data_IF_173374547162
#
_entry.id   IF_173374547162
#
_cell.length_a   1.000
_cell.length_b   1.000
_cell.length_c   1.000
_cell.angle_alpha   90.00
_cell.angle_beta   90.00
_cell.angle_gamma   90.00
#
_symmetry.space_group_name_H-M   'P 1'
#
loop_
_entity.id
_entity.type
_entity.pdbx_description
1 polymer ?
#
# COMPACT_ATOMS: atom_id res chain seq x y z
N UNK A 1 31.45 3.90 5.49
CA UNK A 1 30.22 4.16 6.09
C UNK A 1 31.16 4.37 7.83
N UNK A 2 31.62 3.57 8.33
CA UNK A 2 32.72 3.63 9.56
C UNK A 2 34.06 4.87 9.00
N UNK A 3 34.40 4.99 8.18
CA UNK A 3 35.49 5.47 7.97
C UNK A 3 35.26 6.95 7.47
N UNK A 4 33.85 8.26 7.57
CA UNK A 4 33.64 8.38 6.85
C UNK A 4 34.17 9.16 5.49
N UNK A 5 34.22 8.27 4.57
CA UNK A 5 34.55 8.32 3.54
C UNK A 5 33.72 7.81 2.13
N UNK A 6 33.85 8.21 1.03
CA UNK A 6 32.91 7.51 0.08
C UNK A 6 34.26 7.53 -1.10
N UNK A 7 34.34 6.05 -1.49
CA UNK A 7 34.98 6.27 -2.80
C UNK A 7 34.43 6.27 -4.12
N UNK A 8 34.87 6.97 -5.41
CA UNK A 8 33.97 7.23 -6.22
C UNK A 8 34.80 6.52 -7.17
N UNK A 9 34.26 5.51 -8.27
CA UNK A 9 35.06 4.58 -9.12
C UNK A 9 34.36 5.45 -10.28
N UNK A 10 36.29 6.00 -11.17
CA UNK A 10 36.03 7.22 -12.19
C UNK A 10 36.53 5.98 -13.39
N UNK A 11 35.54 5.87 -14.26
CA UNK A 11 36.17 5.32 -15.61
C UNK A 11 35.80 3.83 -15.55
N UNK A 12 36.27 3.00 -16.73
CA UNK A 12 35.48 1.36 -16.93
C UNK A 12 36.35 0.29 -17.30
N UNK A 13 36.47 -0.75 -16.96
CA UNK A 13 37.54 -1.69 -17.10
C UNK A 13 38.51 -1.73 -15.94
N UNK A 14 39.68 -2.13 -16.36
CA UNK A 14 40.69 -1.92 -15.67
C UNK A 14 41.68 -0.95 -15.31
N UNK A 15 41.70 0.26 -15.88
CA UNK A 15 41.88 1.59 -15.94
C UNK A 15 40.72 2.41 -15.00
N UNK A 16 39.72 1.98 -14.42
CA UNK A 16 39.10 2.89 -13.49
C UNK A 16 40.04 3.35 -12.42
N UNK A 17 39.96 4.25 -11.69
CA UNK A 17 40.31 5.07 -10.71
C UNK A 17 39.45 4.93 -9.76
N UNK A 18 40.03 5.11 -8.41
CA UNK A 18 38.77 4.94 -7.16
C UNK A 18 39.54 6.65 -6.86
N UNK A 19 38.83 7.46 -6.61
CA UNK A 19 38.73 8.82 -5.86
C UNK A 19 38.14 8.54 -4.41
N UNK A 20 39.09 8.88 -3.48
CA UNK A 20 38.38 8.98 -2.21
C UNK A 20 38.63 10.05 -1.67
N UNK A 21 36.75 10.31 -1.19
CA UNK A 21 36.49 11.73 -0.53
C UNK A 21 35.74 11.37 0.53
N UNK A 22 36.86 12.21 1.56
CA UNK A 22 36.37 12.02 3.08
C UNK A 22 35.16 13.15 3.03
N UNK A 23 34.32 12.67 4.29
CA UNK A 23 33.19 12.78 4.56
C UNK A 23 33.30 13.59 6.01
N UNK A 24 32.54 14.51 6.09
CA UNK A 24 32.30 15.27 7.56
C UNK A 24 31.24 14.17 8.39
N UNK A 25 31.14 14.31 10.13
CA UNK A 25 30.37 12.72 10.51
C UNK A 25 29.24 13.46 10.07
N UNK A 26 28.26 12.16 9.94
CA UNK A 26 26.85 12.44 9.83
C UNK A 26 26.08 11.33 10.55
N UNK A 27 24.82 11.39 10.35
CA UNK A 27 24.04 10.48 10.67
C UNK A 27 23.38 9.52 9.89
N UNK A 28 23.63 8.09 9.44
CA UNK A 28 22.96 7.81 8.23
C UNK A 28 21.64 6.95 8.93
N UNK A 29 20.41 7.38 7.95
CA UNK A 29 19.17 7.42 8.03
C UNK A 29 18.88 6.22 6.57
N UNK A 30 18.58 5.19 6.60
CA UNK A 30 18.02 4.15 5.50
C UNK A 30 16.47 3.80 5.95
N UNK A 31 15.69 3.42 4.90
CA UNK A 31 14.18 3.22 4.99
C UNK A 31 13.94 2.38 3.90
N UNK A 32 13.37 1.00 3.91
CA UNK A 32 13.23 0.15 2.98
C UNK A 32 12.02 -0.66 3.33
N UNK A 33 11.47 -1.23 1.86
CA UNK A 33 9.94 -2.03 2.42
C UNK A 33 10.66 -3.15 2.00
N UNK A 34 11.83 -3.63 1.61
CA UNK A 34 12.38 -5.15 1.37
C UNK A 34 13.98 -5.28 2.32
N UNK A 35 13.11 -5.53 3.63
CA UNK A 35 14.52 -5.38 4.54
C UNK A 35 15.43 -6.95 4.24
N UNK A 36 14.63 -7.75 4.10
CA UNK A 36 14.92 -9.02 3.71
C UNK A 36 16.20 -8.95 2.60
N UNK A 37 15.92 -8.13 2.00
CA UNK A 37 16.91 -7.89 0.57
C UNK A 37 18.48 -7.18 0.81
N UNK A 38 18.35 -6.59 1.92
CA UNK A 38 19.47 -5.78 2.59
C UNK A 38 20.73 -7.02 2.25
N UNK A 39 21.86 -6.94 2.23
CA UNK A 39 23.15 -8.00 2.51
C UNK A 39 23.25 -7.56 3.89
N UNK A 40 23.43 -9.05 4.61
CA UNK A 40 23.76 -8.77 5.66
C UNK A 40 25.25 -7.69 6.36
N UNK A 41 26.17 -7.94 5.78
CA UNK A 41 27.05 -6.88 6.51
C UNK A 41 26.17 -4.98 6.31
N UNK A 42 25.50 -4.77 5.09
CA UNK A 42 24.68 -3.69 5.43
C UNK A 42 24.09 -3.29 6.52
N UNK A 43 23.15 -4.45 6.51
CA UNK A 43 21.91 -4.05 8.08
C UNK A 43 23.18 -4.34 9.22
N UNK A 44 23.91 -4.89 9.34
CA UNK A 44 24.42 -4.86 10.45
C UNK A 44 25.21 -3.58 10.85
N UNK A 45 25.81 -3.07 10.03
CA UNK A 45 26.37 -1.46 9.98
C UNK A 45 25.07 -0.22 10.40
N UNK A 46 23.66 -0.51 10.53
CA UNK A 46 23.06 0.25 11.42
C UNK A 46 22.47 -0.45 12.72
N UNK A 47 22.99 1.10 13.31
CA UNK A 47 23.18 0.51 14.99
C UNK A 47 21.59 0.19 15.68
N UNK A 48 21.37 0.76 14.83
CA UNK A 48 19.34 0.55 15.33
C UNK A 48 18.45 0.25 13.86
N UNK A 49 17.92 -0.80 14.49
CA UNK A 49 16.75 -1.19 13.45
C UNK A 49 15.47 -0.90 14.31
N UNK A 50 14.44 -0.30 13.26
CA UNK A 50 13.16 0.08 13.79
C UNK A 50 12.24 -0.31 12.68
N UNK A 51 11.20 -0.95 13.09
CA UNK A 51 9.73 -1.41 12.15
C UNK A 51 9.00 -0.43 12.54
N UNK A 52 8.12 0.02 11.42
CA UNK A 52 7.32 0.98 11.54
C UNK A 52 5.90 0.15 10.67
N UNK A 53 5.05 0.59 12.03
CA UNK A 53 3.71 0.33 11.48
C UNK A 53 3.18 0.70 10.88
N UNK A 54 1.80 -0.03 10.34
CA UNK A 54 0.15 0.92 9.76
C UNK A 54 0.00 1.68 10.79
N UNK A 55 -0.32 3.05 10.32
CA UNK A 55 -1.24 4.01 11.84
C UNK A 55 -2.95 3.65 11.44
N UNK A 56 -3.05 3.55 12.78
CA UNK A 56 -4.65 3.11 12.57
C UNK A 56 -5.89 4.20 12.37
N UNK A 57 -6.43 4.04 11.83
CA UNK A 57 -7.85 5.18 11.61
C UNK A 57 -7.37 6.55 12.31
N UNK A 58 -7.70 6.79 13.34
CA UNK A 58 -7.76 7.32 14.63
C UNK A 58 -6.63 8.42 14.61
N UNK A 59 -5.42 7.71 14.08
CA UNK A 59 -4.35 8.43 13.88
C UNK A 59 -3.90 8.92 12.88
N UNK A 60 -4.39 8.31 11.73
CA UNK A 60 -4.54 9.23 10.15
C UNK A 60 -5.39 9.81 10.43
N UNK A 61 -6.71 10.27 10.82
CA UNK A 61 -7.55 11.13 11.40
C UNK A 61 -7.03 12.57 11.95
N UNK A 62 -6.21 12.55 12.34
CA UNK A 62 -5.31 13.55 12.85
C UNK A 62 -4.19 14.18 12.00
N UNK A 63 -3.18 13.16 10.79
CA UNK A 63 -2.90 13.39 10.07
C UNK A 63 -3.94 14.16 9.12
N UNK A 64 -4.89 13.58 8.27
CA UNK A 64 -5.69 14.32 7.79
C UNK A 64 -6.45 15.57 7.72
N UNK A 65 -7.07 15.88 9.07
CA UNK A 65 -7.39 17.19 9.97
C UNK A 65 -5.86 18.35 9.85
N UNK A 66 -4.70 17.58 10.01
CA UNK A 66 -3.75 18.69 9.97
C UNK A 66 -3.66 19.56 8.88
N UNK A 67 -3.71 18.38 8.00
CA UNK A 67 -2.98 18.48 6.62
C UNK A 67 -4.57 19.61 5.78
N UNK A 68 -5.53 19.40 6.10
CA UNK A 68 -5.93 19.60 5.82
C UNK A 68 -6.39 21.24 6.24
N UNK A 69 -6.01 21.56 7.34
CA UNK A 69 -5.57 22.70 7.90
C UNK A 69 -4.56 23.76 7.01
N UNK A 70 -3.72 22.82 6.55
CA UNK A 70 -2.27 23.68 6.09
C UNK A 70 -2.63 23.46 4.31
N UNK A 71 -3.60 23.07 4.49
CA UNK A 71 -4.34 22.92 2.96
C UNK A 71 -5.53 23.95 2.43
N UNK A 72 -6.04 24.93 3.95
CA UNK A 72 -6.68 25.97 3.90
C UNK A 72 -8.29 25.21 3.77
N UNK A 73 -8.43 24.37 3.88
CA UNK A 73 -9.75 23.72 3.81
C UNK A 73 -10.66 22.75 5.07
N UNK A 74 -12.07 23.88 5.04
CA UNK A 74 -12.64 22.93 6.11
C UNK A 74 -12.89 21.90 5.86
N UNK A 75 -12.72 20.64 7.41
CA UNK A 75 -12.74 19.21 7.80
C UNK A 75 -14.02 19.05 8.45
N UNK A 76 -14.70 18.96 8.46
CA UNK A 76 -15.42 17.95 9.46
C UNK A 76 -14.67 16.75 10.37
N UNK A 77 -15.12 16.59 11.72
CA UNK A 77 -14.26 15.19 12.35
C UNK A 77 -14.55 14.22 11.38
N UNK A 78 -16.02 13.62 11.17
CA UNK A 78 -16.56 12.46 10.75
C UNK A 78 -15.88 12.04 8.64
N UNK A 79 -15.72 13.81 8.43
CA UNK A 79 -15.16 13.42 6.81
C UNK A 79 -13.47 12.77 6.97
N UNK A 80 -12.76 13.77 8.11
CA UNK A 80 -11.63 13.52 8.43
C UNK A 80 -11.34 11.73 8.57
N UNK A 81 -12.38 11.31 9.59
CA UNK A 81 -12.66 9.89 9.83
C UNK A 81 -12.76 9.09 8.44
N UNK A 82 -13.95 9.25 8.18
CA UNK A 82 -14.23 8.59 6.68
C UNK A 82 -12.74 7.99 5.62
N UNK A 83 -11.72 9.60 5.38
CA UNK A 83 -10.85 9.68 4.46
C UNK A 83 -9.71 8.87 4.91
N UNK A 84 -9.88 8.69 6.25
CA UNK A 84 -8.73 8.02 7.29
C UNK A 84 -9.16 6.99 7.22
N UNK A 85 -10.39 5.87 7.32
CA UNK A 85 -10.80 4.86 7.43
C UNK A 85 -10.53 3.85 6.34
N UNK A 86 -10.48 4.36 5.13
CA UNK A 86 -10.22 4.19 3.93
C UNK A 86 -8.77 4.24 3.29
N UNK A 87 -8.09 4.38 3.80
CA UNK A 87 -6.80 4.64 3.64
C UNK A 87 -5.72 3.96 3.94
N UNK A 88 -5.55 2.40 4.57
CA UNK A 88 -4.92 0.91 4.26
C UNK A 88 -3.62 1.53 5.29
N UNK A 89 -4.25 2.44 6.11
CA UNK A 89 -3.23 2.78 7.49
C UNK A 89 -1.98 3.35 6.82
N UNK A 90 -2.07 4.33 6.08
CA UNK A 90 -0.60 4.89 4.88
C UNK A 90 -1.29 6.59 4.79
N UNK A 91 -0.50 7.40 5.09
CA UNK A 91 -0.56 8.43 5.32
C UNK A 91 -0.23 8.96 4.15
N UNK A 92 0.11 8.84 2.88
CA UNK A 92 0.58 8.83 1.68
C UNK A 92 -0.87 9.03 1.14
N UNK A 93 -1.31 7.53 1.07
CA UNK A 93 -2.69 7.60 1.01
C UNK A 93 -3.84 8.59 1.48
N UNK A 94 -4.29 8.83 2.54
CA UNK A 94 -5.25 10.07 3.26
C UNK A 94 -4.53 10.90 2.59
N UNK A 95 -3.68 11.12 2.44
CA UNK A 95 -3.53 12.63 2.08
C UNK A 95 -3.69 13.09 0.42
N UNK A 96 -3.80 11.67 -0.10
CA UNK A 96 -3.85 11.58 -1.70
C UNK A 96 -5.27 11.44 -1.57
N UNK A 97 -6.05 11.24 -0.99
CA UNK A 97 -7.53 10.83 -0.96
C UNK A 97 -8.29 11.99 -0.38
N UNK A 98 -7.39 13.07 0.25
CA UNK A 98 -7.63 13.97 1.27
C UNK A 98 -7.87 15.39 -0.23
N UNK A 99 -6.99 15.51 -0.69
CA UNK A 99 -6.42 16.51 -2.16
C UNK A 99 -7.76 15.88 -3.12
N UNK A 100 -8.52 14.89 -3.29
CA UNK A 100 -9.15 14.74 -4.39
C UNK A 100 -10.77 14.99 -4.03
N UNK A 101 -10.92 14.22 -2.55
CA UNK A 101 -12.05 14.76 -1.53
C UNK A 101 -12.49 16.24 -1.74
N UNK A 102 -11.09 16.79 -1.22
CA UNK A 102 -11.48 18.96 -1.89
C UNK A 102 -11.89 18.99 -2.73
N UNK A 103 -11.10 18.59 -4.05
CA UNK A 103 -11.60 18.99 -5.25
C UNK A 103 -13.09 18.56 -5.78
N UNK A 104 -13.60 17.27 -4.96
CA UNK A 104 -14.80 16.89 -5.14
C UNK A 104 -15.87 18.26 -3.88
N UNK A 105 -15.74 18.46 -2.88
CA UNK A 105 -16.00 19.08 -2.08
C UNK A 105 -16.39 20.54 -2.34
N UNK A 106 -15.53 21.54 -3.64
CA UNK A 106 -15.45 22.82 -4.02
C UNK A 106 -16.16 22.62 -4.80
N UNK A 107 -16.27 21.70 -5.97
CA UNK A 107 -17.14 21.59 -6.90
C UNK A 107 -18.67 21.11 -7.05
N UNK A 108 -18.84 20.45 -6.04
CA UNK A 108 -20.25 20.22 -6.17
C UNK A 108 -20.90 20.12 -4.28
N UNK A 109 -20.13 20.65 -3.73
CA UNK A 109 -20.73 20.99 -2.23
C UNK A 109 -19.82 22.62 -2.03
N UNK A 110 -20.02 23.20 -1.12
CA UNK A 110 -19.63 24.16 -0.22
C UNK A 110 -18.24 24.34 0.08
N UNK A 111 -17.65 23.76 -0.04
CA UNK A 111 -16.08 23.52 -0.02
C UNK A 111 -15.41 22.88 1.40
N UNK A 112 -16.62 22.48 2.26
CA UNK A 112 -16.63 21.80 3.30
C UNK A 112 -16.55 20.02 3.15
N UNK A 113 -15.41 19.51 3.59
CA UNK A 113 -15.47 18.24 3.87
C UNK A 113 -16.28 17.59 4.68
N UNK A 114 -17.48 17.22 4.60
CA UNK A 114 -18.26 16.34 5.53
C UNK A 114 -18.11 14.88 5.43
N UNK A 115 -18.62 14.25 5.85
CA UNK A 115 -18.59 12.52 5.83
C UNK A 115 -19.02 12.30 4.74
N UNK A 116 -20.74 12.64 4.46
CA UNK A 116 -20.99 12.58 3.39
C UNK A 116 -20.49 13.00 1.79
N UNK A 117 -19.96 14.18 1.90
CA UNK A 117 -19.23 14.49 0.67
C UNK A 117 -17.57 13.63 0.74
N UNK A 118 -16.96 13.02 1.55
CA UNK A 118 -16.31 12.14 1.55
C UNK A 118 -16.45 11.05 1.22
N UNK A 119 -17.55 10.20 1.23
CA UNK A 119 -17.95 9.07 0.84
C UNK A 119 -18.44 8.48 -0.63
N UNK A 120 -19.14 9.94 -1.11
CA UNK A 120 -19.65 10.44 -2.03
C UNK A 120 -18.29 10.20 -3.30
N UNK A 121 -17.30 11.37 -2.66
CA UNK A 121 -15.94 11.64 -3.60
C UNK A 121 -15.13 9.77 -3.55
N UNK A 122 -15.24 9.44 -2.31
CA UNK A 122 -14.01 7.72 -2.53
C UNK A 122 -15.01 6.95 -3.06
N UNK A 123 -15.79 7.16 -3.45
CA UNK A 123 -17.12 6.18 -4.30
C UNK A 123 -16.96 6.40 -5.84
N UNK A 124 -17.01 7.93 -6.00
CA UNK A 124 -16.52 7.90 -7.06
C UNK A 124 -15.36 8.13 -7.92
N UNK A 125 -14.04 7.60 -6.81
CA UNK A 125 -12.95 7.10 -6.69
C UNK A 125 -12.67 5.83 -7.45
N UNK A 126 -13.76 4.88 -7.32
CA UNK A 126 -13.83 3.42 -6.64
C UNK A 126 -13.57 2.66 -5.52
N UNK A 127 -13.30 3.73 -5.25
CA UNK A 127 -12.68 3.11 -2.85
C UNK A 127 -13.82 2.68 -2.54
N UNK A 128 -14.15 1.70 -2.15
CA UNK A 128 -15.12 1.07 -1.25
C UNK A 128 -14.81 1.58 0.23
N UNK A 129 -15.65 0.73 1.04
CA UNK A 129 -15.51 1.39 2.54
C UNK A 129 -14.47 0.34 3.73
N UNK A 130 -13.95 -0.28 2.95
CA UNK A 130 -12.58 -1.00 3.08
C UNK A 130 -11.29 -0.74 3.05
N UNK A 131 -11.57 0.25 1.81
CA UNK A 131 -10.35 0.75 0.77
C UNK A 131 -9.52 0.88 0.01
N UNK A 132 -11.07 -0.69 -0.66
CA UNK A 132 -10.27 -1.32 -1.93
C UNK A 132 -10.80 -0.67 -2.75
N UNK A 133 -9.87 -0.63 -3.87
CA UNK A 133 -9.97 -0.10 -5.47
C UNK A 133 -10.28 -1.20 -6.16
N UNK A 134 -10.55 -0.52 -7.67
CA UNK A 134 -10.56 -1.13 -8.64
C UNK A 134 -10.06 -2.01 -8.92
N UNK A 135 -8.86 -2.29 -8.89
CA UNK A 135 -7.79 -3.52 -8.97
C UNK A 135 -7.87 -4.62 -8.22
N UNK A 136 -7.56 -4.47 -6.86
CA UNK A 136 -8.27 -4.98 -5.73
C UNK A 136 -9.50 -5.75 -6.14
N UNK A 137 -10.46 -5.32 -6.14
CA UNK A 137 -11.53 -5.67 -6.60
C UNK A 137 -11.78 -6.76 -7.80
N UNK A 138 -10.80 -6.43 -9.20
CA UNK A 138 -10.67 -6.62 -10.22
C UNK A 138 -9.99 -8.64 -9.65
N UNK A 139 -8.88 -8.04 -9.31
CA UNK A 139 -8.26 -8.88 -8.74
C UNK A 139 -9.00 -10.36 -8.02
N UNK A 140 -9.35 -10.14 -6.72
CA UNK A 140 -9.91 -10.58 -5.81
C UNK A 140 -11.60 -11.60 -6.85
N UNK A 141 -11.84 -11.05 -8.24
CA UNK A 141 -13.09 -11.08 -8.51
C UNK A 141 -12.61 -12.09 -10.13
N UNK A 142 -11.47 -11.57 -10.18
CA UNK A 142 -10.77 -13.06 -11.18
C UNK A 142 -10.24 -14.27 -10.69
N UNK A 143 -9.71 -14.28 -9.27
CA UNK A 143 -9.50 -15.19 -8.58
C UNK A 143 -10.84 -16.16 -8.22
N UNK A 144 -12.04 -15.58 -8.12
CA UNK A 144 -13.12 -16.57 -7.75
C UNK A 144 -13.72 -16.94 -9.33
N UNK A 145 -14.04 -15.99 -10.02
CA UNK A 145 -14.43 -16.32 -11.30
C UNK A 145 -13.64 -17.26 -12.20
N UNK A 146 -12.44 -16.65 -12.69
CA UNK A 146 -11.54 -17.94 -13.44
C UNK A 146 -10.84 -18.92 -12.83
N UNK A 147 -10.71 -19.41 -11.77
CA UNK A 147 -9.75 -20.25 -10.87
C UNK A 147 -10.71 -20.64 -9.66
N UNK A 148 -11.88 -20.64 -9.88
CA UNK A 148 -12.82 -21.07 -8.63
C UNK A 148 -12.33 -20.42 -7.35
N UNK A 149 -11.61 -19.39 -6.86
CA UNK A 149 -11.28 -18.95 -5.72
C UNK A 149 -10.01 -19.74 -5.21
N UNK A 150 -9.38 -19.92 -6.42
CA UNK A 150 -7.11 -20.46 -6.41
C UNK A 150 -7.49 -21.87 -6.38
N UNK A 151 -6.28 -21.97 -6.45
CA UNK A 151 -4.74 -21.82 -6.02
C UNK A 151 -4.74 -21.24 -7.84
N UNK A 152 -4.11 -20.06 -7.95
CA UNK A 152 -3.41 -19.75 -9.14
C UNK A 152 -2.21 -18.98 -8.86
N UNK A 153 -1.41 -18.72 -9.47
CA UNK A 153 0.32 -18.60 -9.91
C UNK A 153 -0.23 -16.86 -10.49
N UNK A 154 1.00 -16.29 -9.64
CA UNK A 154 1.38 -15.01 -9.43
C UNK A 154 1.35 -14.19 -10.96
N UNK A 155 2.26 -14.67 -11.84
CA UNK A 155 1.92 -14.43 -13.00
C UNK A 155 0.61 -14.29 -13.95
N UNK A 156 0.31 -15.56 -13.79
CA UNK A 156 -1.08 -15.95 -14.87
C UNK A 156 -2.15 -14.95 -14.24
N UNK A 157 -1.82 -15.00 -12.72
CA UNK A 157 -3.08 -13.49 -12.15
C UNK A 157 -2.83 -12.26 -12.86
N UNK A 158 -1.40 -11.74 -13.22
CA UNK A 158 -1.28 -10.66 -13.47
C UNK A 158 -1.40 -10.69 -15.04
N UNK A 159 -1.35 -11.41 -15.71
CA UNK A 159 -1.62 -11.77 -17.25
C UNK A 159 -3.04 -11.46 -17.41
N UNK A 160 -3.86 -12.20 -16.33
CA UNK A 160 -5.06 -11.91 -16.50
C UNK A 160 -5.94 -10.32 -16.29
N UNK A 161 -5.42 -10.14 -15.40
CA UNK A 161 -5.79 -8.51 -14.91
C UNK A 161 -5.33 -7.39 -15.58
N UNK A 162 -4.17 -7.81 -16.65
CA UNK A 162 -3.50 -6.77 -17.26
C UNK A 162 -2.88 -5.79 -16.14
N UNK A 163 -1.73 -6.71 -15.34
CA UNK A 163 -1.30 -5.99 -14.21
C UNK A 163 0.27 -6.18 -14.28
N UNK A 164 1.37 -5.82 -14.00
CA UNK A 164 2.70 -6.40 -13.43
C UNK A 164 2.74 -7.03 -12.39
N UNK A 165 2.95 -8.29 -12.45
CA UNK A 165 3.30 -9.16 -10.89
C UNK A 165 3.91 -8.62 -10.18
N UNK A 166 5.00 -7.83 -10.06
CA UNK A 166 5.50 -7.37 -9.30
C UNK A 166 4.55 -6.12 -8.52
N UNK A 167 4.03 -5.24 -9.29
CA UNK A 167 3.20 -4.48 -8.44
C UNK A 167 1.66 -5.33 -7.54
N UNK A 168 1.11 -6.32 -8.14
CA UNK A 168 0.53 -6.83 -7.78
C UNK A 168 0.67 -7.45 -6.11
N UNK A 169 2.52 -7.95 -5.97
CA UNK A 169 3.02 -8.90 -5.08
C UNK A 169 3.28 -7.84 -4.06
N UNK A 170 3.67 -6.58 -4.43
CA UNK A 170 3.54 -5.44 -3.68
C UNK A 170 3.33 -4.27 -3.46
N UNK A 171 2.29 -4.32 -3.98
CA UNK A 171 1.14 -3.28 -4.02
C UNK A 171 -0.37 -3.74 -3.15
N UNK A 172 -0.76 -4.59 -4.13
CA UNK A 172 -2.38 -5.37 -3.91
C UNK A 172 -2.20 -5.99 -2.71
N UNK A 173 -1.07 -7.56 -3.09
CA UNK A 173 -1.44 -8.67 -2.04
C UNK A 173 -0.95 -7.94 -0.26
N UNK A 174 -0.52 -7.73 -0.15
CA UNK A 174 0.36 -7.00 1.20
C UNK A 174 -1.46 -6.52 2.14
N UNK A 175 -2.51 -5.68 1.67
CA UNK A 175 -3.30 -5.27 2.19
C UNK A 175 -4.56 -6.13 1.92
N UNK A 176 -4.66 -7.15 0.98
CA UNK A 176 -5.65 -8.08 0.56
C UNK A 176 -5.40 -9.37 1.73
N UNK A 177 -4.04 -9.88 2.15
CA UNK A 177 -3.94 -10.58 3.35
C UNK A 177 -3.97 -9.63 4.32
N UNK A 178 -3.69 -8.83 4.70
CA UNK A 178 -4.09 -8.44 5.76
C UNK A 178 -5.51 -8.41 6.28
N UNK A 179 -6.03 -7.74 5.55
CA UNK A 179 -7.75 -8.09 5.66
C UNK A 179 -8.48 -9.67 5.53
N UNK A 180 -7.51 -10.19 5.49
CA UNK A 180 -7.48 -11.85 5.22
C UNK A 180 -8.51 -12.26 4.34
N UNK A 181 -8.70 -11.40 2.83
CA UNK A 181 -9.24 -11.90 2.00
C UNK A 181 -8.40 -12.68 0.78
N UNK A 182 -7.10 -12.72 0.85
CA UNK A 182 -6.04 -13.20 0.32
C UNK A 182 -4.90 -14.01 1.31
N UNK A 183 -5.06 -16.01 0.49
CA UNK A 183 -3.60 -16.09 1.13
C UNK A 183 -3.01 -16.68 0.05
N UNK A 184 -1.48 -16.64 0.58
CA UNK A 184 -0.63 -17.68 -0.25
C UNK A 184 -0.33 -18.65 -0.07
N UNK A 185 -0.52 -19.55 -0.77
CA UNK A 185 -0.04 -21.03 -0.55
C UNK A 185 1.10 -21.80 -1.40
N UNK A 186 2.00 -22.63 -1.51
CA UNK A 186 3.28 -23.15 -2.11
C UNK A 186 2.68 -23.06 -3.90
N UNK A 187 1.38 -23.14 -3.80
CA UNK A 187 0.63 -23.53 -5.50
C UNK A 187 0.39 -22.16 -5.94
N UNK A 188 -0.08 -21.23 -4.64
CA UNK A 188 -0.26 -20.08 -5.66
C UNK A 188 -1.24 -18.96 -4.34
N UNK A 189 -2.18 -18.54 -5.15
CA UNK A 189 -3.13 -17.61 -4.21
C UNK A 189 -4.26 -17.92 -4.41
N UNK A 190 -5.04 -17.84 -3.13
CA UNK A 190 -6.49 -18.58 -2.96
C UNK A 190 -7.24 -17.29 -2.24
N UNK A 191 -8.29 -16.88 -3.01
CA UNK A 191 -9.39 -16.01 -2.25
C UNK A 191 -9.67 -16.84 -1.03
N UNK A 192 -10.44 -16.07 -0.07
CA UNK A 192 -11.09 -16.12 1.37
C UNK A 192 -12.47 -16.51 1.38
N UNK A 193 -13.21 -17.03 2.55
CA UNK A 193 -14.68 -16.52 2.62
C UNK A 193 -15.28 -15.14 2.85
N UNK A 194 -13.66 -14.64 3.26
CA UNK A 194 -14.04 -13.38 4.03
C UNK A 194 -14.20 -12.04 2.72
N UNK A 195 -13.35 -12.49 1.86
CA UNK A 195 -13.75 -12.09 0.34
C UNK A 195 -15.03 -12.24 -0.79
N UNK A 196 -15.25 -13.52 -0.32
CA UNK A 196 -16.56 -13.90 -1.24
C UNK A 196 -17.75 -12.96 -0.66
N UNK A 197 -18.04 -12.88 0.81
CA UNK A 197 -18.82 -11.94 1.70
C UNK A 197 -18.60 -10.90 1.35
N UNK A 198 -17.30 -10.07 1.16
CA UNK A 198 -17.40 -8.36 0.81
C UNK A 198 -17.47 -7.80 -0.28
N UNK A 199 -17.80 -9.37 -1.57
CA UNK A 199 -17.92 -9.00 -2.87
C UNK A 199 -19.39 -9.56 -2.89
N UNK A 200 -20.05 -9.68 -2.55
CA UNK A 200 -21.22 -10.31 -2.49
C UNK A 200 -21.47 -11.10 -3.62
N UNK A 201 -20.81 -12.48 -3.26
CA UNK A 201 -20.34 -13.82 -4.05
C UNK A 201 -20.65 -14.43 -3.24
N UNK A 202 -21.76 -15.04 -3.72
CA UNK A 202 -21.79 -16.84 -3.11
C UNK A 202 -21.18 -17.42 -2.86
N UNK A 203 -20.60 -18.21 -1.59
CA UNK A 203 -19.17 -18.75 -1.60
C UNK A 203 -19.94 -20.26 -1.39
N UNK A 204 -19.61 -21.15 -2.54
CA UNK A 204 -20.31 -22.45 -2.77
C UNK A 204 -18.58 -23.35 -2.02
N UNK A 205 -18.78 -23.19 -0.94
CA UNK A 205 -17.61 -23.84 -0.23
C UNK A 205 -17.37 -25.14 -1.09
N UNK A 206 -15.70 -25.07 -0.99
CA UNK A 206 -14.66 -26.08 -1.80
C UNK A 206 -14.79 -26.98 -0.92
N UNK A 207 -15.64 -28.15 -1.40
CA UNK A 207 -15.05 -29.47 -0.90
C UNK A 207 -13.56 -29.54 -0.58
N UNK A 208 -13.45 -29.78 0.72
CA UNK A 208 -11.97 -29.88 1.30
C UNK A 208 -11.44 -31.45 0.94
N UNK A 209 -10.84 -31.62 -0.30
CA UNK A 209 -10.08 -32.59 -0.33
C UNK A 209 -9.64 -33.18 0.70
N UNK A 210 -10.23 -33.55 2.08
CA UNK A 210 -8.85 -34.32 2.88
C UNK A 210 -8.38 -35.24 1.96
N UNK A 211 -6.93 -35.42 2.46
CA UNK A 211 -6.10 -36.43 2.42
C UNK A 211 -5.32 -36.58 3.26
#
# INVERSE_FOLDING_TARGET
MEDFAIDIIVGMGPSANSIRLDLPKFTLVGATTRAGQLSAPLRDRFGVSLRLELYTPEELSRIVTRSATILGMPIAPEGAMEIASRSRGTPRIANRFLRRVRDFAQVMGDGTITKEAADLALRRLEVDHLGLDAIDRRMLTAIIQNYAGGPVGLETLAATIGEEAVTLEDVYEPYLMQLGFLTRTPRGRCVTALAYDHLHIPYEGQTQFSI
#
